data_IF_083520201874
#
_entry.id   IF_083520201874
#
_cell.length_a   1.000
_cell.length_b   1.000
_cell.length_c   1.000
_cell.angle_alpha   90.00
_cell.angle_beta   90.00
_cell.angle_gamma   90.00
#
_symmetry.space_group_name_H-M   'P 1'
#
loop_
_entity.id
_entity.type
_entity.pdbx_description
1 polymer ?
#
# COMPACT_ATOMS: atom_id res chain seq x y z
N UNK A 1 -0.35 -30.56 2.79
CA UNK A 1 -1.12 -29.45 2.94
C UNK A 1 -0.63 -27.75 2.54
N UNK A 2 -1.74 -27.55 1.64
CA UNK A 2 -1.42 -25.57 1.45
C UNK A 2 -1.97 -24.93 3.07
N UNK A 3 -1.43 -25.18 4.49
CA UNK A 3 -2.17 -24.55 5.55
C UNK A 3 -2.04 -23.02 5.06
N UNK A 4 -3.44 -22.27 5.03
CA UNK A 4 -3.86 -21.00 5.51
C UNK A 4 -2.82 -20.44 6.25
N UNK A 5 -2.42 -19.07 6.71
CA UNK A 5 -2.01 -18.47 7.87
C UNK A 5 -3.14 -18.72 9.52
N UNK A 6 -4.46 -18.81 8.73
CA UNK A 6 -5.49 -19.34 10.11
C UNK A 6 -5.29 -20.53 10.39
N UNK A 7 -4.69 -21.76 9.95
CA UNK A 7 -4.94 -22.58 9.78
C UNK A 7 -3.43 -22.81 10.83
N UNK A 8 -2.60 -22.37 10.84
CA UNK A 8 -1.34 -22.26 11.48
C UNK A 8 -1.33 -21.33 13.05
N UNK A 9 -2.48 -20.27 13.07
CA UNK A 9 -2.79 -19.84 13.97
C UNK A 9 -3.89 -20.78 14.85
N UNK A 10 -4.67 -21.33 14.48
CA UNK A 10 -5.39 -22.30 14.89
C UNK A 10 -4.39 -23.23 15.76
N UNK A 11 -3.73 -23.94 15.24
CA UNK A 11 -2.82 -25.11 15.83
C UNK A 11 -1.95 -24.18 16.62
N UNK A 12 -1.19 -23.25 16.11
CA UNK A 12 -0.46 -22.59 17.21
C UNK A 12 -1.54 -22.20 18.82
N UNK A 13 -2.61 -21.71 18.54
CA UNK A 13 -3.53 -21.29 19.70
C UNK A 13 -4.13 -22.84 20.46
N UNK A 14 -3.65 -23.96 19.97
CA UNK A 14 -4.35 -25.00 20.53
C UNK A 14 -3.11 -25.73 21.34
N UNK A 15 -2.24 -25.46 20.60
CA UNK A 15 -0.75 -26.28 21.61
C UNK A 15 0.19 -25.42 21.37
N UNK A 16 0.37 -24.33 22.03
CA UNK A 16 1.72 -23.01 21.70
C UNK A 16 2.40 -23.88 22.55
N UNK A 17 4.06 -24.14 22.38
CA UNK A 17 4.60 -24.44 23.55
C UNK A 17 5.45 -22.70 23.89
N UNK A 18 6.14 -22.99 25.01
CA UNK A 18 6.08 -21.98 26.43
C UNK A 18 7.01 -20.73 25.25
N UNK A 19 6.34 -20.44 24.20
CA UNK A 19 7.08 -19.28 23.26
C UNK A 19 6.58 -18.02 23.29
N UNK A 20 7.20 -16.82 23.36
CA UNK A 20 7.01 -15.66 22.99
C UNK A 20 6.73 -15.45 21.49
N UNK A 21 6.96 -15.95 20.68
CA UNK A 21 7.04 -15.71 19.84
C UNK A 21 7.31 -16.88 18.19
N UNK A 22 6.71 -16.73 17.30
CA UNK A 22 7.12 -17.83 16.11
C UNK A 22 7.19 -17.29 14.79
N UNK A 23 7.89 -17.64 14.09
CA UNK A 23 8.23 -17.27 12.25
C UNK A 23 7.50 -18.24 11.22
N UNK A 24 6.22 -17.77 11.01
CA UNK A 24 6.05 -18.92 10.00
C UNK A 24 6.02 -18.00 8.37
N UNK A 25 6.57 -19.31 7.37
CA UNK A 25 6.49 -18.99 6.01
C UNK A 25 5.15 -19.87 5.69
N UNK A 26 4.63 -18.91 4.65
CA UNK A 26 3.54 -18.71 4.01
C UNK A 26 4.08 -18.52 2.51
N UNK A 27 3.09 -19.61 2.16
CA UNK A 27 3.65 -20.45 0.49
C UNK A 27 2.87 -20.09 -0.28
N UNK A 28 1.94 -19.28 0.32
CA UNK A 28 0.64 -18.23 -0.60
C UNK A 28 0.94 -16.99 -1.12
N UNK A 29 1.66 -16.06 -0.64
CA UNK A 29 2.40 -14.73 -0.34
C UNK A 29 3.80 -14.94 -0.50
N UNK A 30 4.69 -16.08 -0.61
CA UNK A 30 6.07 -16.43 -0.29
C UNK A 30 6.56 -15.32 0.91
N UNK A 31 6.11 -14.99 1.85
CA UNK A 31 6.38 -14.32 3.37
C UNK A 31 6.69 -15.03 4.15
N UNK A 32 7.74 -14.29 5.04
CA UNK A 32 7.66 -14.73 6.54
C UNK A 32 6.61 -13.82 7.22
N UNK A 33 6.37 -14.14 7.89
CA UNK A 33 5.07 -13.69 9.16
C UNK A 33 5.82 -14.03 10.65
N UNK A 34 6.00 -12.62 11.07
CA UNK A 34 6.52 -13.18 12.71
C UNK A 34 5.06 -12.53 13.82
N UNK A 35 4.58 -14.01 14.56
CA UNK A 35 3.56 -14.06 15.32
C UNK A 35 4.16 -13.81 16.83
N UNK A 36 3.37 -13.10 17.77
CA UNK A 36 3.95 -12.69 19.18
C UNK A 36 2.66 -12.70 19.78
N UNK A 37 2.62 -13.05 21.01
CA UNK A 37 1.44 -13.24 21.91
C UNK A 37 1.17 -11.88 22.37
N UNK A 38 -0.27 -11.43 21.90
CA UNK A 38 -0.73 -10.32 22.85
C UNK A 38 0.24 -9.83 24.27
N UNK A 39 0.55 -8.36 23.77
CA UNK A 39 1.35 -7.76 25.20
C UNK A 39 2.77 -8.51 24.94
N UNK A 40 3.40 -8.81 23.85
CA UNK A 40 4.73 -9.17 24.01
C UNK A 40 5.36 -8.51 23.02
N UNK A 41 5.08 -7.85 22.27
CA UNK A 41 5.69 -7.00 21.07
C UNK A 41 6.62 -6.64 21.36
N UNK A 42 7.08 -5.78 22.24
CA UNK A 42 8.26 -4.81 22.35
C UNK A 42 9.22 -5.62 22.50
N UNK A 43 9.02 -6.98 23.79
CA UNK A 43 10.29 -7.82 24.27
C UNK A 43 10.44 -8.67 23.02
N UNK A 44 9.83 -8.87 22.25
CA UNK A 44 9.90 -9.85 21.05
C UNK A 44 10.66 -8.81 19.68
N UNK A 45 10.39 -7.51 19.79
CA UNK A 45 11.38 -6.86 18.75
C UNK A 45 12.64 -6.61 19.23
N UNK A 46 12.63 -6.94 20.57
CA UNK A 46 13.82 -6.14 21.28
C UNK A 46 15.11 -7.29 21.13
N UNK A 47 14.59 -8.81 20.92
CA UNK A 47 15.44 -9.71 20.81
C UNK A 47 15.53 -10.06 19.64
N UNK A 48 14.68 -9.23 18.96
CA UNK A 48 14.70 -9.38 17.50
C UNK A 48 15.89 -8.13 16.97
N UNK A 49 15.86 -7.36 17.58
CA UNK A 49 16.93 -6.71 16.99
C UNK A 49 18.24 -7.11 18.13
N UNK A 50 18.56 -7.49 19.32
CA UNK A 50 19.50 -7.82 19.87
C UNK A 50 20.02 -9.44 18.91
N UNK A 51 18.91 -10.38 18.64
CA UNK A 51 19.67 -11.44 17.46
C UNK A 51 19.97 -10.86 16.23
N UNK A 52 19.80 -9.81 15.57
CA UNK A 52 20.30 -9.36 14.04
C UNK A 52 21.81 -8.29 14.75
N UNK A 53 21.76 -7.68 16.04
CA UNK A 53 22.95 -7.45 16.80
C UNK A 53 24.21 -8.13 16.57
N UNK A 54 23.91 -9.25 17.11
CA UNK A 54 24.72 -10.53 17.57
C UNK A 54 24.74 -11.27 16.11
N UNK A 55 23.90 -11.43 15.45
CA UNK A 55 24.41 -11.88 14.33
C UNK A 55 25.00 -10.99 12.94
N UNK A 56 25.43 -10.08 13.24
CA UNK A 56 26.15 -9.40 12.83
C UNK A 56 27.58 -8.86 13.44
N UNK A 57 27.58 -10.00 14.17
CA UNK A 57 29.28 -10.13 14.73
C UNK A 57 30.31 -10.36 13.64
N UNK A 58 31.58 -10.21 14.32
CA UNK A 58 32.41 -9.39 13.86
C UNK A 58 32.99 -9.40 11.91
N UNK A 59 33.28 -8.15 11.49
CA UNK A 59 34.48 -8.19 10.08
C UNK A 59 35.66 -9.10 10.25
N UNK A 60 36.26 -9.51 11.39
CA UNK A 60 36.94 -10.56 11.63
C UNK A 60 36.70 -12.16 10.91
N UNK A 61 35.53 -12.17 11.77
CA UNK A 61 35.21 -14.00 11.09
C UNK A 61 34.53 -13.92 9.38
N UNK A 62 34.14 -12.91 8.90
CA UNK A 62 33.98 -12.67 7.24
C UNK A 62 35.63 -12.61 6.61
N UNK A 63 36.52 -12.02 6.88
CA UNK A 63 37.76 -11.99 6.61
C UNK A 63 38.42 -13.52 6.78
N UNK A 64 37.74 -14.62 7.68
CA UNK A 64 38.67 -15.97 7.61
C UNK A 64 38.13 -16.53 6.77
N UNK A 65 36.43 -16.66 6.50
CA UNK A 65 35.91 -17.12 5.69
C UNK A 65 36.05 -17.02 4.25
N UNK A 66 36.31 -15.66 3.85
CA UNK A 66 36.50 -15.00 2.50
C UNK A 66 38.60 -15.55 2.49
N UNK A 67 38.98 -15.34 2.83
CA UNK A 67 40.62 -16.12 3.15
C UNK A 67 40.56 -18.04 2.31
N UNK A 68 39.62 -18.67 3.45
CA UNK A 68 39.27 -19.91 3.53
C UNK A 68 38.72 -20.35 1.86
N UNK A 69 37.56 -19.51 1.65
CA UNK A 69 37.34 -19.95 0.05
C UNK A 69 38.02 -19.26 -0.69
N UNK A 70 39.02 -17.89 -1.23
CA UNK A 70 40.19 -18.00 -1.93
C UNK A 70 41.05 -19.04 -1.39
N UNK A 71 41.35 -19.88 -0.63
CA UNK A 71 42.56 -20.44 -1.04
C UNK A 71 41.61 -21.72 -1.79
N UNK A 72 40.29 -22.31 -1.22
CA UNK A 72 39.54 -23.56 -1.67
C UNK A 72 39.27 -23.15 -3.58
N UNK A 73 39.17 -22.07 -4.12
CA UNK A 73 39.11 -21.58 -5.36
C UNK A 73 40.86 -21.74 -6.16
N UNK A 74 41.57 -21.29 -5.42
CA UNK A 74 43.14 -21.69 -5.96
C UNK A 74 43.37 -22.94 -5.86
N UNK A 75 42.75 -23.89 -5.29
CA UNK A 75 43.03 -25.25 -5.22
C UNK A 75 42.35 -26.15 -5.96
N UNK A 76 41.25 -25.51 -6.46
CA UNK A 76 40.67 -25.95 -7.59
C UNK A 76 40.76 -25.94 -8.67
N UNK A 77 41.10 -27.16 -9.72
CA UNK A 77 41.32 -26.69 -11.58
C UNK A 77 39.80 -26.69 -12.12
N UNK A 78 39.43 -25.06 -11.85
CA UNK A 78 38.78 -24.62 -12.18
C UNK A 78 39.13 -24.08 -14.02
N UNK A 79 37.79 -24.58 -14.52
CA UNK A 79 38.45 -23.79 -16.34
C UNK A 79 37.77 -22.78 -16.48
N UNK A 80 38.91 -22.60 -17.53
CA UNK A 80 39.06 -20.35 -17.40
C UNK A 80 38.01 -20.07 -17.82
N UNK A 81 36.98 -20.47 -18.39
CA UNK A 81 35.58 -19.99 -18.68
C UNK A 81 35.10 -19.47 -17.48
N UNK A 82 34.68 -20.47 -16.29
CA UNK A 82 34.42 -20.39 -15.40
C UNK A 82 34.86 -19.69 -13.90
N UNK A 83 36.38 -19.14 -14.50
CA UNK A 83 37.10 -18.34 -13.73
C UNK A 83 36.42 -16.92 -14.22
N UNK A 84 36.22 -16.10 -15.71
CA UNK A 84 35.61 -15.28 -16.31
C UNK A 84 34.56 -15.16 -15.51
N UNK A 85 33.91 -15.85 -15.91
CA UNK A 85 32.41 -15.89 -15.48
C UNK A 85 31.87 -15.47 -13.70
N UNK A 86 32.74 -15.93 -12.77
CA UNK A 86 33.12 -15.51 -11.55
C UNK A 86 33.63 -14.36 -10.97
N UNK A 87 35.09 -14.01 -12.22
CA UNK A 87 35.21 -12.17 -11.79
C UNK A 87 34.24 -11.39 -12.23
N UNK A 88 32.60 -11.98 -13.52
CA UNK A 88 31.82 -10.88 -13.81
C UNK A 88 30.73 -11.01 -12.81
N UNK A 89 30.91 -12.11 -12.12
CA UNK A 89 29.32 -12.31 -11.03
C UNK A 89 29.97 -11.24 -9.83
N UNK A 90 31.15 -11.26 -9.21
CA UNK A 90 32.10 -10.78 -8.62
C UNK A 90 31.96 -9.23 -8.85
N UNK A 91 32.17 -8.61 -9.97
CA UNK A 91 32.13 -6.99 -10.51
C UNK A 91 30.65 -6.73 -10.54
N UNK A 92 29.72 -7.61 -10.99
CA UNK A 92 28.26 -7.31 -10.76
C UNK A 92 27.70 -7.18 -9.07
N UNK A 93 28.05 -8.30 -8.19
CA UNK A 93 28.11 -7.92 -6.82
C UNK A 93 28.28 -6.35 -6.20
N UNK A 94 29.87 -6.05 -6.90
CA UNK A 94 30.49 -4.88 -6.31
C UNK A 94 29.43 -3.33 -6.49
N UNK A 95 29.35 -3.91 -8.42
CA UNK A 95 28.29 -2.71 -8.52
C UNK A 95 27.07 -2.43 -7.28
N UNK A 96 26.43 -3.64 -6.98
CA UNK A 96 25.10 -3.78 -6.19
C UNK A 96 25.39 -2.88 -5.47
N UNK A 97 26.37 -3.33 -4.50
CA UNK A 97 27.11 -3.09 -3.38
C UNK A 97 27.22 -1.34 -3.15
N UNK A 98 27.79 -0.81 -4.29
CA UNK A 98 28.00 0.33 -4.66
C UNK A 98 26.93 1.47 -4.68
N UNK A 99 25.98 0.71 -5.49
CA UNK A 99 24.77 1.17 -5.76
C UNK A 99 23.63 1.65 -4.59
N UNK A 100 23.81 0.18 -3.81
CA UNK A 100 22.87 -0.13 -2.67
C UNK A 100 23.26 1.66 -1.87
N UNK A 101 24.76 1.54 -1.49
CA UNK A 101 25.71 2.93 -0.41
C UNK A 101 24.96 4.19 -1.34
N UNK A 102 25.39 4.24 -2.43
CA UNK A 102 24.55 5.87 -3.05
C UNK A 102 23.11 5.48 -2.78
N UNK A 103 22.19 4.84 -3.30
CA UNK A 103 20.90 5.00 -2.52
C UNK A 103 20.82 5.55 -0.82
N UNK A 104 21.27 4.47 0.05
CA UNK A 104 21.26 4.81 1.17
C UNK A 104 21.80 6.52 1.21
N UNK A 105 22.76 7.09 0.73
CA UNK A 105 23.08 8.30 1.03
C UNK A 105 22.37 9.12 0.67
N UNK A 106 21.70 9.17 -1.03
CA UNK A 106 20.44 9.80 -1.48
C UNK A 106 19.33 10.06 -0.90
N UNK A 107 19.08 8.73 0.00
CA UNK A 107 18.01 9.13 1.18
C UNK A 107 18.13 10.00 1.99
N UNK A 108 19.29 9.82 2.57
CA UNK A 108 19.56 10.60 3.77
C UNK A 108 19.68 12.21 3.29
N UNK A 109 20.21 12.40 2.29
CA UNK A 109 20.01 13.65 1.92
C UNK A 109 18.40 14.51 1.37
N UNK A 110 18.13 13.10 0.85
CA UNK A 110 16.50 13.40 1.14
C UNK A 110 15.67 14.06 2.41
N UNK A 111 16.44 13.34 3.44
CA UNK A 111 15.67 13.70 4.46
C UNK A 111 16.07 14.73 4.91
N UNK A 112 17.24 15.56 4.73
CA UNK A 112 18.07 16.46 5.45
C UNK A 112 17.04 17.31 4.48
N UNK A 113 16.97 17.53 3.08
CA UNK A 113 15.98 18.66 2.38
C UNK A 113 14.47 18.88 3.17
N UNK A 114 13.92 17.69 3.19
CA UNK A 114 12.73 17.89 3.47
C UNK A 114 12.29 18.39 4.99
N UNK A 115 13.65 18.29 6.02
CA UNK A 115 13.46 18.98 7.17
C UNK A 115 14.15 20.86 6.92
N UNK A 116 14.58 21.02 6.44
CA UNK A 116 15.22 21.97 5.83
C UNK A 116 13.74 23.13 4.98
N UNK A 117 13.06 22.12 4.66
CA UNK A 117 11.73 23.05 3.77
C UNK A 117 10.89 23.14 4.77
N UNK A 118 10.95 21.97 5.91
CA UNK A 118 9.86 22.38 7.05
C UNK A 118 10.62 23.10 7.83
N UNK A 119 11.73 23.85 8.20
CA UNK A 119 12.43 24.89 8.92
C UNK A 119 11.88 26.34 7.80
N UNK A 120 12.11 26.40 6.47
CA UNK A 120 12.14 27.61 5.88
C UNK A 120 10.16 27.87 5.98
N UNK A 121 9.55 26.71 6.02
CA UNK A 121 8.20 27.00 5.84
C UNK A 121 7.85 27.56 7.14
N UNK A 122 8.36 26.92 8.22
CA UNK A 122 7.98 27.83 9.48
C UNK A 122 8.39 29.40 10.03
N UNK A 123 9.52 29.14 9.57
CA UNK A 123 10.25 30.71 9.60
C UNK A 123 9.14 31.51 8.23
N UNK A 124 8.98 31.32 7.13
CA UNK A 124 7.79 31.94 6.30
C UNK A 124 6.61 32.20 6.72
N UNK A 125 5.91 30.87 7.90
CA UNK A 125 4.78 32.01 8.67
C UNK A 125 5.17 32.46 9.81
N UNK A 126 6.46 32.34 10.21
CA UNK A 126 6.93 33.42 11.60
C UNK A 126 6.44 34.86 10.85
N UNK A 127 7.00 34.93 9.39
CA UNK A 127 7.09 36.80 9.32
C UNK A 127 5.95 36.93 8.50
N UNK A 128 5.20 36.21 8.07
CA UNK A 128 3.51 35.98 7.37
C UNK A 128 3.06 37.28 8.81
N UNK A 129 2.68 38.38 8.54
CA UNK A 129 1.46 39.08 9.46
C UNK A 129 0.37 38.42 9.61
N UNK A 130 -0.38 38.54 10.72
CA UNK A 130 -1.31 37.40 11.11
C UNK A 130 -2.41 38.12 9.82
N UNK A 131 -3.12 37.25 9.39
CA UNK A 131 -3.77 37.52 7.91
C UNK A 131 -4.84 38.41 8.96
N UNK A 132 -5.33 39.44 8.29
CA UNK A 132 -6.69 40.62 8.17
C UNK A 132 -7.69 39.58 8.88
N UNK A 133 -8.40 39.53 9.99
CA UNK A 133 -9.52 38.55 10.05
C UNK A 133 -10.25 38.97 8.64
N UNK A 134 -10.54 37.49 8.17
CA UNK A 134 -11.48 37.16 7.24
C UNK A 134 -13.02 38.40 7.47
N UNK A 135 -13.41 39.08 6.60
CA UNK A 135 -14.60 39.97 6.89
C UNK A 135 -15.19 39.42 7.28
N UNK A 136 -16.66 39.60 8.23
CA UNK A 136 -17.22 38.52 8.56
C UNK A 136 -18.27 38.89 7.71
N UNK A 137 -18.80 38.42 6.41
CA UNK A 137 -19.85 38.15 5.68
C UNK A 137 -21.29 37.74 6.56
N UNK A 138 -21.51 39.20 7.29
CA UNK A 138 -23.24 38.73 7.66
C UNK A 138 -24.00 38.18 6.33
N UNK A 139 -23.83 36.67 6.72
CA UNK A 139 -24.69 36.34 5.57
C UNK A 139 -25.89 36.44 6.02
N UNK A 140 -26.99 37.38 4.84
CA UNK A 140 -27.77 37.45 5.56
C UNK A 140 -29.30 36.50 5.10
N UNK A 141 -29.64 36.04 6.52
CA UNK A 141 -30.70 35.03 6.81
C UNK A 141 -31.27 35.43 6.17
N UNK A 142 -32.04 36.61 5.57
CA UNK A 142 -33.12 37.16 4.81
C UNK A 142 -33.18 36.72 3.88
N UNK A 143 -32.17 36.28 2.94
CA UNK A 143 -32.29 36.14 1.69
C UNK A 143 -32.63 34.61 1.75
N UNK A 144 -32.35 33.68 2.23
CA UNK A 144 -32.68 32.24 2.77
C UNK A 144 -34.37 31.55 2.70
N UNK A 145 -34.71 32.95 3.09
CA UNK A 145 -36.43 32.31 3.18
C UNK A 145 -37.13 32.05 2.16
N UNK A 146 -36.75 32.62 0.76
CA UNK A 146 -37.81 32.65 -0.19
C UNK A 146 -37.41 31.02 -1.24
N UNK A 147 -36.18 30.66 -1.12
CA UNK A 147 -36.07 29.41 -1.78
C UNK A 147 -36.44 28.24 -0.91
N UNK A 148 -36.87 27.87 0.24
CA UNK A 148 -37.40 27.06 0.68
C UNK A 148 -38.75 27.16 0.94
N UNK A 149 -39.91 26.94 -0.13
CA UNK A 149 -41.34 26.65 -0.10
C UNK A 149 -41.51 25.30 0.55
N UNK A 150 -42.02 25.63 1.56
CA UNK A 150 -42.94 24.00 1.72
C UNK A 150 -41.80 22.72 2.23
N UNK A 151 -41.41 23.03 3.96
CA UNK A 151 -41.14 22.20 4.56
C UNK A 151 -41.37 22.38 5.92
N UNK A 152 -42.82 20.84 6.02
CA UNK A 152 -43.88 21.39 7.17
C UNK A 152 -42.94 21.38 8.71
N UNK A 153 -43.59 21.95 9.86
CA UNK A 153 -43.32 21.69 11.01
C UNK A 153 -42.56 20.52 11.71
N UNK A 154 -41.45 20.49 12.03
CA UNK A 154 -41.03 19.69 12.80
C UNK A 154 -40.64 20.38 13.96
N UNK A 155 -40.38 19.56 15.31
CA UNK A 155 -40.47 20.32 16.45
C UNK A 155 -38.76 19.15 16.80
N UNK A 156 -38.36 19.94 16.86
CA UNK A 156 -37.12 19.83 17.57
C UNK A 156 -37.25 19.36 18.96
N UNK A 157 -36.96 18.26 19.25
CA UNK A 157 -36.50 17.70 20.85
C UNK A 157 -34.87 17.74 20.90
N UNK A 158 -34.53 18.45 21.18
CA UNK A 158 -33.29 18.40 22.10
C UNK A 158 -32.43 17.54 22.89
N UNK A 159 -31.82 16.57 22.68
CA UNK A 159 -30.64 15.94 23.66
C UNK A 159 -30.41 14.82 23.25
N UNK A 160 -28.68 14.49 23.02
CA UNK A 160 -28.04 12.96 23.00
C UNK A 160 -27.35 12.65 21.43
N UNK A 161 -26.09 12.69 21.19
CA UNK A 161 -25.35 12.02 21.04
C UNK A 161 -25.28 12.17 19.18
N UNK A 162 -24.64 12.61 18.52
CA UNK A 162 -23.56 12.20 17.30
C UNK A 162 -24.04 12.53 15.74
N UNK A 163 -23.25 13.49 14.91
CA UNK A 163 -23.47 13.53 13.83
C UNK A 163 -23.19 12.21 12.91
N UNK A 164 -24.46 11.39 13.06
CA UNK A 164 -24.41 10.11 11.61
C UNK A 164 -24.83 10.96 10.74
N UNK A 165 -24.50 11.70 9.92
CA UNK A 165 -24.95 12.96 8.49
C UNK A 165 -25.04 12.02 6.96
N UNK A 166 -26.06 10.69 7.25
CA UNK A 166 -26.27 10.59 5.60
C UNK A 166 -27.84 10.35 5.77
N UNK A 167 -28.73 10.77 5.82
CA UNK A 167 -29.70 10.49 5.28
C UNK A 167 -30.43 11.99 5.13
N UNK A 168 -31.00 12.11 3.94
CA UNK A 168 -31.95 11.94 2.72
C UNK A 168 -31.85 12.61 1.19
N UNK A 169 -31.06 12.50 0.17
CA UNK A 169 -32.32 13.53 -1.28
C UNK A 169 -31.88 12.43 -2.00
N UNK A 170 -32.82 11.87 -2.23
CA UNK A 170 -32.91 10.69 -3.48
C UNK A 170 -32.44 11.58 -4.96
N UNK A 171 -30.94 11.59 -4.73
CA UNK A 171 -31.05 11.94 -6.45
C UNK A 171 -30.43 10.11 -6.55
N UNK A 172 -31.04 9.55 -7.92
CA UNK A 172 -30.35 8.33 -8.35
C UNK A 172 -28.80 8.45 -8.40
N UNK A 173 -28.30 8.97 -7.48
CA UNK A 173 -27.07 8.78 -7.54
C UNK A 173 -25.97 7.53 -7.75
N UNK A 174 -26.83 6.09 -8.17
CA UNK A 174 -26.90 5.13 -8.97
C UNK A 174 -25.45 4.97 -9.91
N UNK A 175 -25.14 6.24 -10.55
CA UNK A 175 -24.87 6.12 -11.83
C UNK A 175 -23.21 5.43 -11.73
N UNK A 176 -23.23 4.63 -12.70
CA UNK A 176 -21.80 3.81 -12.90
C UNK A 176 -21.34 4.17 -13.88
N UNK A 177 -20.11 4.90 -14.23
CA UNK A 177 -19.56 5.13 -16.02
C UNK A 177 -18.29 4.42 -15.90
N UNK A 178 -17.84 4.23 -17.00
CA UNK A 178 -16.29 3.30 -17.37
C UNK A 178 -14.98 4.71 -17.37
N UNK A 179 -15.58 6.13 -17.27
CA UNK A 179 -14.74 6.86 -17.08
C UNK A 179 -14.45 7.25 -15.86
N UNK A 180 -15.25 6.96 -14.98
CA UNK A 180 -14.98 6.77 -13.74
C UNK A 180 -14.56 5.16 -12.97
N UNK A 181 -13.58 4.99 -13.63
CA UNK A 181 -12.54 3.83 -13.05
C UNK A 181 -10.83 4.77 -12.88
N UNK A 182 -10.20 4.08 -11.97
CA UNK A 182 -8.83 4.60 -11.64
C UNK A 182 -8.36 2.98 -12.09
N UNK A 183 -7.31 2.73 -12.80
CA UNK A 183 -6.42 1.55 -13.11
C UNK A 183 -5.65 1.41 -11.97
N UNK A 184 -5.49 0.08 -11.32
CA UNK A 184 -4.68 -0.43 -10.15
C UNK A 184 -3.67 -1.32 -10.86
N UNK A 185 -3.37 -1.62 -11.73
CA UNK A 185 -2.51 -2.81 -12.15
C UNK A 185 -2.59 -4.30 -12.35
N UNK A 186 -2.36 -5.10 -12.60
CA UNK A 186 -2.26 -6.54 -13.09
C UNK A 186 -2.42 -7.22 -11.56
N UNK A 187 -1.64 -6.94 -10.08
CA UNK A 187 -1.60 -7.71 -9.01
C UNK A 187 -3.48 -7.42 -8.76
N UNK A 188 -3.99 -8.55 -7.94
CA UNK A 188 -4.99 -8.65 -7.17
C UNK A 188 -4.45 -7.63 -6.12
N UNK A 189 -5.48 -6.74 -5.62
CA UNK A 189 -5.49 -6.37 -4.47
C UNK A 189 -5.81 -7.13 -3.40
N UNK A 190 -5.58 -7.32 -2.24
CA UNK A 190 -6.19 -8.06 -1.14
C UNK A 190 -7.06 -7.34 -1.17
N UNK A 191 -8.43 -8.16 -0.30
CA UNK A 191 -9.39 -7.88 0.01
C UNK A 191 -9.69 -7.31 1.37
N UNK A 192 -8.61 -7.56 2.15
CA UNK A 192 -8.47 -7.17 3.55
C UNK A 192 -7.75 -5.45 3.09
N UNK A 193 -7.33 -5.04 2.26
CA UNK A 193 -6.53 -3.79 2.36
C UNK A 193 -7.66 -2.86 1.81
N UNK A 194 -8.70 -3.41 0.79
CA UNK A 194 -9.75 -1.98 0.37
C UNK A 194 -11.41 -2.45 1.27
N UNK A 195 -10.48 -1.98 2.10
CA UNK A 195 -11.70 -1.35 3.35
C UNK A 195 -13.30 -1.18 2.14
N UNK A 196 -14.17 -1.50 2.22
CA UNK A 196 -15.48 -1.42 1.58
C UNK A 196 -15.53 -1.29 0.04
N UNK A 197 -14.26 -2.26 -0.55
CA UNK A 197 -14.33 -1.86 -2.18
C UNK A 197 -15.24 -3.41 -2.34
N UNK A 198 -16.00 -3.61 -3.42
CA UNK A 198 -16.40 -5.50 -3.74
C UNK A 198 -15.49 -5.95 -4.69
N UNK A 199 -15.21 -6.99 -4.69
CA UNK A 199 -14.68 -7.45 -6.07
C UNK A 199 -15.35 -8.11 -6.60
N UNK A 200 -15.62 -8.16 -7.94
CA UNK A 200 -16.39 -8.71 -8.58
C UNK A 200 -15.30 -10.01 -9.46
N UNK A 201 -15.93 -11.27 -9.42
CA UNK A 201 -15.30 -12.13 -9.78
C UNK A 201 -14.87 -12.16 -11.58
N UNK A 202 -13.50 -12.35 -11.75
CA UNK A 202 -12.87 -12.10 -12.99
C UNK A 202 -13.89 -13.40 -14.22
N UNK A 203 -14.39 -14.52 -13.37
CA UNK A 203 -15.07 -15.19 -14.36
C UNK A 203 -16.36 -14.42 -14.61
N UNK A 204 -16.83 -13.40 -13.99
CA UNK A 204 -18.41 -13.10 -14.25
C UNK A 204 -18.33 -11.98 -15.15
N UNK A 205 -17.04 -10.97 -15.32
CA UNK A 205 -16.62 -9.86 -15.63
C UNK A 205 -15.47 -9.78 -16.08
N UNK A 206 -15.49 -9.81 -17.99
CA UNK A 206 -14.29 -9.98 -18.77
C UNK A 206 -13.55 -8.29 -19.17
N UNK A 207 -14.74 -7.68 -19.18
CA UNK A 207 -14.35 -5.98 -19.52
C UNK A 207 -15.17 -4.84 -18.69
N UNK A 208 -14.55 -3.71 -18.17
CA UNK A 208 -14.73 -3.32 -17.46
C UNK A 208 -16.32 -2.56 -17.83
N UNK A 209 -16.50 -2.18 -19.21
CA UNK A 209 -18.15 -1.94 -19.73
C UNK A 209 -18.94 -2.97 -19.34
N UNK A 210 -18.98 -4.12 -19.35
CA UNK A 210 -19.33 -5.59 -19.05
C UNK A 210 -19.89 -5.49 -17.24
N UNK A 211 -18.79 -4.71 -16.57
CA UNK A 211 -18.78 -4.63 -15.23
C UNK A 211 -20.00 -3.56 -14.55
N UNK A 212 -19.59 -2.62 -15.57
CA UNK A 212 -20.45 -1.05 -15.69
C UNK A 212 -21.79 -1.52 -15.81
N UNK A 213 -22.25 -2.14 -16.98
CA UNK A 213 -23.56 -3.04 -16.89
C UNK A 213 -24.40 -3.74 -16.27
N UNK A 214 -23.55 -4.49 -15.96
CA UNK A 214 -23.79 -5.46 -14.42
C UNK A 214 -24.40 -4.64 -13.47
N UNK A 215 -23.97 -3.57 -13.08
CA UNK A 215 -23.90 -3.07 -12.10
C UNK A 215 -25.08 -1.70 -11.99
N UNK A 216 -25.17 -1.47 -13.21
CA UNK A 216 -26.38 -0.29 -13.90
C UNK A 216 -27.86 -1.22 -13.52
N UNK A 217 -27.46 -2.72 -14.13
CA UNK A 217 -28.71 -3.51 -14.17
C UNK A 217 -29.41 -3.90 -13.16
N UNK A 218 -28.50 -4.08 -11.73
CA UNK A 218 -28.34 -4.53 -10.80
C UNK A 218 -28.59 -5.84 -10.55
N UNK A 219 -27.83 -6.62 -11.83
CA UNK A 219 -27.33 -8.10 -11.61
C UNK A 219 -26.25 -8.11 -10.56
N UNK A 220 -25.35 -7.51 -10.65
CA UNK A 220 -24.17 -7.36 -9.11
C UNK A 220 -24.50 -6.68 -8.28
N UNK A 221 -24.99 -6.76 -7.32
CA UNK A 221 -25.39 -6.10 -5.87
C UNK A 221 -24.43 -5.60 -5.13
N UNK A 222 -23.75 -3.87 -5.53
CA UNK A 222 -22.77 -3.54 -4.65
C UNK A 222 -23.36 -2.68 -3.82
N UNK A 223 -22.78 -2.85 -2.39
CA UNK A 223 -23.69 -2.08 -1.43
C UNK A 223 -22.56 -1.34 -0.88
N UNK A 224 -21.63 -1.22 -1.74
CA UNK A 224 -21.00 0.22 -1.45
C UNK A 224 -20.32 0.74 -2.79
N UNK A 225 -19.75 2.02 -2.65
CA UNK A 225 -19.69 3.02 -3.74
C UNK A 225 -18.43 2.61 -4.32
N UNK A 226 -17.58 1.67 -4.08
CA UNK A 226 -16.54 1.11 -4.91
C UNK A 226 -16.37 -0.18 -5.07
N UNK A 227 -16.20 -0.37 -6.60
CA UNK A 227 -16.35 -1.71 -7.01
C UNK A 227 -14.90 -2.20 -7.60
N UNK A 228 -13.89 -3.43 -7.64
CA UNK A 228 -12.69 -3.34 -8.26
C UNK A 228 -12.79 -4.84 -9.16
N UNK A 229 -13.03 -4.29 -10.56
CA UNK A 229 -13.22 -5.12 -11.48
C UNK A 229 -11.56 -5.44 -12.46
N UNK A 230 -11.75 -6.67 -12.84
CA UNK A 230 -10.66 -7.27 -14.28
C UNK A 230 -11.07 -6.50 -15.24
N UNK A 231 -10.24 -6.30 -16.41
CA UNK A 231 -10.50 -5.71 -17.63
C UNK A 231 -9.04 -6.30 -18.70
N UNK A 232 -9.57 -7.25 -19.22
CA UNK A 232 -8.93 -7.98 -20.09
C UNK A 232 -8.42 -6.85 -21.00
N UNK A 233 -8.95 -6.10 -21.57
CA UNK A 233 -8.80 -4.87 -22.61
C UNK A 233 -7.78 -4.13 -21.66
N UNK A 234 -7.13 -4.11 -20.90
CA UNK A 234 -6.39 -3.52 -19.67
C UNK A 234 -5.17 -4.00 -19.21
N UNK A 235 -5.14 -6.00 -19.27
CA UNK A 235 -4.37 -6.53 -18.83
C UNK A 235 -4.35 -6.38 -17.03
N UNK A 236 -5.13 -5.97 -16.11
CA UNK A 236 -5.46 -5.44 -15.08
C UNK A 236 -6.62 -5.13 -14.11
N UNK A 237 -6.66 -5.02 -13.01
CA UNK A 237 -7.86 -4.71 -11.84
C UNK A 237 -7.67 -2.58 -12.31
N UNK A 238 -9.24 -2.81 -12.32
CA UNK A 238 -9.62 -1.12 -11.98
C UNK A 238 -10.41 -1.25 -11.16
N UNK A 239 -10.54 0.60 -10.26
CA UNK A 239 -11.40 0.72 -9.33
C UNK A 239 -12.15 1.58 -10.20
N UNK A 240 -13.50 1.09 -10.09
CA UNK A 240 -15.02 1.84 -10.34
C UNK A 240 -15.07 2.21 -8.91
N UNK A 241 -15.73 3.58 -9.43
CA UNK A 241 -16.31 4.27 -7.91
C UNK A 241 -17.91 5.30 -8.67
N UNK A 242 -18.63 5.40 -7.73
CA UNK A 242 -19.61 5.70 -7.86
C UNK A 242 -19.43 7.97 -7.97
N UNK A 243 -20.55 8.31 -8.85
CA UNK A 243 -20.22 9.63 -8.86
C UNK A 243 -19.89 10.17 -7.22
N UNK A 244 -19.47 11.36 -7.43
CA UNK A 244 -18.93 12.34 -5.88
C UNK A 244 -17.60 11.30 -5.04
N UNK A 245 -17.56 10.28 -5.27
CA UNK A 245 -16.55 9.39 -4.67
C UNK A 245 -14.88 9.21 -5.15
N UNK A 246 -14.43 10.16 -6.11
CA UNK A 246 -13.50 10.23 -6.95
C UNK A 246 -12.27 10.46 -6.19
N UNK A 247 -12.94 11.34 -4.40
CA UNK A 247 -11.65 11.47 -4.20
C UNK A 247 -11.38 10.46 -3.05
N UNK A 248 -12.34 9.53 -2.30
CA UNK A 248 -11.88 8.54 -1.82
C UNK A 248 -11.32 7.35 -2.44
N UNK A 249 -11.91 6.72 -4.00
CA UNK A 249 -11.37 6.00 -4.53
C UNK A 249 -9.27 6.67 -4.90
N UNK A 250 -9.62 7.52 -5.22
CA UNK A 250 -7.82 8.18 -5.30
C UNK A 250 -7.43 7.81 -4.05
N UNK A 251 -7.81 8.19 -3.21
CA UNK A 251 -6.70 8.09 -1.45
C UNK A 251 -7.11 6.85 -1.51
N UNK A 252 -7.52 5.88 -1.90
CA UNK A 252 -7.71 4.26 -1.55
C UNK A 252 -6.31 3.64 -2.84
N UNK A 253 -6.29 3.91 -4.18
CA UNK A 253 -4.96 3.74 -4.81
C UNK A 253 -3.72 4.42 -3.99
N UNK A 254 -3.88 5.97 -4.12
CA UNK A 254 -2.49 5.85 -3.23
C UNK A 254 -2.08 5.12 -1.97
N UNK A 255 -3.14 4.63 -0.58
CA UNK A 255 -2.72 3.69 0.04
C UNK A 255 -2.61 2.63 -0.50
N UNK A 256 -3.07 2.30 -1.37
CA UNK A 256 -2.58 0.56 -2.34
C UNK A 256 -1.06 0.80 -2.84
N UNK A 257 -0.39 1.81 -3.69
CA UNK A 257 0.79 1.79 -3.84
C UNK A 257 1.75 2.59 -2.98
N UNK A 258 1.39 3.14 -2.05
CA UNK A 258 2.50 3.05 -0.49
C UNK A 258 2.73 1.55 -0.09
N UNK A 259 1.64 1.06 -0.21
CA UNK A 259 1.19 -0.22 0.61
C UNK A 259 2.48 -1.39 -0.07
N UNK A 260 1.84 -1.26 -1.81
CA UNK A 260 2.15 -2.21 -2.52
C UNK A 260 4.35 -1.77 -2.69
N UNK A 261 4.25 -0.71 -3.06
CA UNK A 261 5.92 0.03 -2.61
C UNK A 261 6.57 -0.20 -1.63
N UNK A 262 6.32 -0.63 -0.02
CA UNK A 262 6.99 -0.52 0.98
C UNK A 262 6.51 -2.46 0.82
N UNK A 263 6.52 -2.97 -0.03
CA UNK A 263 6.42 -4.49 0.02
C UNK A 263 7.35 -5.30 -1.25
N UNK A 264 8.06 -6.49 -1.39
CA UNK A 264 9.20 -6.54 -2.34
C UNK A 264 8.09 -6.99 -3.78
N UNK A 265 6.87 -6.93 -3.92
CA UNK A 265 6.13 -6.98 -4.99
C UNK A 265 5.87 -5.78 -5.36
N UNK A 266 6.62 -4.49 -4.94
CA UNK A 266 6.14 -3.14 -5.50
C UNK A 266 7.08 -3.09 -6.54
N UNK A 267 8.53 -3.39 -5.44
CA UNK A 267 9.37 -2.76 -6.62
C UNK A 267 9.33 -3.80 -7.35
N UNK A 268 9.37 -5.29 -7.94
CA UNK A 268 8.85 -6.07 -9.05
C UNK A 268 7.95 -5.42 -9.86
N UNK A 269 6.98 -4.83 -9.27
CA UNK A 269 5.89 -3.84 -10.37
C UNK A 269 6.27 -2.48 -10.72
N UNK A 270 7.16 -1.80 -10.10
CA UNK A 270 8.16 -0.52 -10.77
C UNK A 270 9.22 -1.14 -11.42
N UNK A 271 9.30 -2.10 -11.67
CA UNK A 271 10.45 -2.86 -12.75
C UNK A 271 9.73 -3.08 -13.64
N UNK A 272 8.43 -3.97 -13.67
CA UNK A 272 7.63 -4.16 -14.76
C UNK A 272 7.33 -3.29 -15.83
N UNK A 273 6.46 -1.78 -14.84
CA UNK A 273 6.22 -0.54 -15.58
C UNK A 273 7.16 0.20 -16.45
N UNK A 274 8.54 -0.11 -15.67
CA UNK A 274 9.85 0.80 -16.52
C UNK A 274 10.41 -0.12 -17.38
N UNK A 275 10.25 -1.66 -17.66
CA UNK A 275 10.33 -2.46 -19.20
C UNK A 275 9.14 -2.48 -19.95
N UNK A 276 8.32 -2.21 -19.36
CA UNK A 276 6.36 -2.14 -20.54
C UNK A 276 6.91 -0.97 -21.30
N UNK A 277 7.63 -0.82 -22.87
CA UNK A 277 8.02 -0.30 -23.89
C UNK A 277 7.53 1.17 -24.15
N UNK A 278 7.67 2.05 -24.67
CA UNK A 278 6.80 2.79 -25.62
C UNK A 278 5.85 2.49 -26.06
N UNK A 279 4.43 3.35 -26.38
CA UNK A 279 3.77 3.05 -27.40
C UNK A 279 4.34 4.27 -28.49
N UNK A 280 4.49 3.61 -29.18
CA UNK A 280 4.52 4.46 -30.95
C UNK A 280 2.89 4.66 -30.81
N UNK A 281 3.01 5.83 -31.78
CA UNK A 281 1.52 6.61 -31.70
C UNK A 281 0.83 5.67 -33.10
#
# INVERSE_FOLDING_TARGET
ERGSVTAALETLNRDMPDGDCYIIFSASCLRHFLLYRHGSHNKVMERLAESLQSASAPKEERATTQERLQKLQNEAEIPADLRALQKQILQAEQRTTLEAQRAETLSTELQAAKREIAELRSRVRQQQPPAPPAPIKKVDLCSFKKDLGYLGSMSVRTQGDLPNLCMAGMHDDNEWAVEWAIAMGPCQPDAADLHGAIFLDPKSVTSLRAAVAKLLTGELVCHGDLAVAWSDSAMGYQLLYRRGCKKRAQKLVCLLAEHLSSSKAGLLLELARTTAWPREP
#
